data_IF_455903180636
#
_entry.id   IF_455903180636
#
_cell.length_a   1.000
_cell.length_b   1.000
_cell.length_c   1.000
_cell.angle_alpha   90.00
_cell.angle_beta   90.00
_cell.angle_gamma   90.00
#
_symmetry.space_group_name_H-M   'P 1'
#
loop_
_entity.id
_entity.type
_entity.pdbx_description
1 polymer ?
#
# COMPACT_ATOMS: atom_id res chain seq x y z
N UNK A 1 2.24 28.66 12.86
CA UNK A 1 2.79 27.14 13.88
C UNK A 1 4.06 26.37 13.16
N UNK A 2 4.80 26.28 13.39
CA UNK A 2 6.33 25.57 13.53
C UNK A 2 5.73 24.14 13.13
N UNK A 3 6.31 24.37 11.58
CA UNK A 3 5.65 23.20 10.69
C UNK A 3 7.32 21.93 10.95
N UNK A 4 7.40 21.14 11.61
CA UNK A 4 8.68 20.36 11.38
C UNK A 4 8.89 19.21 10.87
N UNK A 5 9.43 19.21 10.04
CA UNK A 5 10.25 18.37 8.95
C UNK A 5 11.19 17.59 10.19
N UNK A 6 10.43 15.99 10.29
CA UNK A 6 11.84 15.30 11.63
C UNK A 6 12.17 14.35 10.27
N UNK A 7 12.15 14.11 9.13
CA UNK A 7 13.16 13.26 8.30
C UNK A 7 12.53 13.61 6.81
N UNK A 8 13.52 14.01 5.60
CA UNK A 8 12.86 13.76 4.54
C UNK A 8 14.06 13.62 3.32
N UNK A 9 13.94 12.64 2.76
CA UNK A 9 14.71 12.00 1.69
C UNK A 9 13.93 12.11 0.22
N UNK A 10 14.71 12.19 -0.57
CA UNK A 10 13.79 12.66 -2.01
C UNK A 10 13.23 11.69 -2.32
N UNK A 11 13.13 10.64 -1.66
CA UNK A 11 11.99 8.91 -1.61
C UNK A 11 10.61 9.34 -0.80
N UNK A 12 10.85 9.76 0.33
CA UNK A 12 9.89 9.50 1.26
C UNK A 12 9.69 10.61 2.42
N UNK A 13 8.39 11.22 3.11
CA UNK A 13 8.37 12.03 4.17
C UNK A 13 7.36 11.94 4.76
N UNK A 14 8.04 12.18 6.08
CA UNK A 14 7.00 12.42 7.15
C UNK A 14 6.45 13.41 8.03
N UNK A 15 5.24 14.42 7.85
CA UNK A 15 5.23 15.09 9.02
C UNK A 15 3.60 15.20 9.88
N UNK A 16 3.97 15.48 11.64
CA UNK A 16 3.77 15.40 12.58
C UNK A 16 3.56 16.85 12.67
N UNK A 17 2.26 17.07 13.14
CA UNK A 17 1.84 18.34 13.44
C UNK A 17 0.94 18.02 14.90
N UNK A 18 1.95 19.48 15.88
CA UNK A 18 1.89 19.46 17.52
C UNK A 18 0.35 20.13 17.71
N UNK A 19 0.22 20.27 18.84
CA UNK A 19 -0.53 20.99 19.62
C UNK A 19 0.22 22.13 20.09
N UNK A 20 -0.20 22.92 21.44
CA UNK A 20 0.34 23.99 22.32
C UNK A 20 0.66 23.18 23.59
N UNK A 21 0.68 21.57 23.96
CA UNK A 21 1.22 20.81 24.69
C UNK A 21 2.48 19.61 23.71
N UNK A 22 2.62 20.08 23.09
CA UNK A 22 3.89 19.34 21.77
C UNK A 22 2.88 17.84 21.86
N UNK A 23 1.69 17.44 21.77
CA UNK A 23 1.50 16.25 21.65
C UNK A 23 0.53 16.18 20.18
N UNK A 24 0.84 15.04 19.34
CA UNK A 24 0.79 15.00 17.80
C UNK A 24 -0.29 14.90 17.71
N UNK A 25 -1.05 15.64 17.00
CA UNK A 25 -2.64 15.71 16.62
C UNK A 25 -3.27 15.76 14.94
N UNK A 26 -1.57 15.55 14.73
CA UNK A 26 -2.13 14.99 12.61
C UNK A 26 -0.72 14.13 12.47
N UNK A 27 -0.31 13.14 11.70
CA UNK A 27 0.39 12.64 10.78
C UNK A 27 -0.01 12.64 9.64
N UNK A 28 1.22 12.61 8.30
CA UNK A 28 0.98 12.45 7.42
C UNK A 28 2.68 11.69 6.79
N UNK A 29 2.27 10.76 6.07
CA UNK A 29 3.31 10.02 5.51
C UNK A 29 3.12 9.81 4.09
N UNK A 30 4.19 10.23 3.24
CA UNK A 30 4.43 9.88 2.05
C UNK A 30 5.46 8.82 1.48
N UNK A 31 5.43 8.17 0.60
CA UNK A 31 6.55 6.97 0.18
C UNK A 31 6.29 6.64 -1.19
N UNK A 32 7.29 6.92 -1.82
CA UNK A 32 7.31 6.43 -3.40
C UNK A 32 8.48 5.02 -3.26
N UNK A 33 7.60 4.36 -3.33
CA UNK A 33 8.08 2.67 -3.47
C UNK A 33 8.85 2.30 -4.80
N UNK A 34 10.05 2.11 -5.12
CA UNK A 34 10.26 1.06 -5.92
C UNK A 34 9.90 -0.33 -5.97
N UNK A 35 10.08 -1.06 -7.26
CA UNK A 35 9.59 -2.53 -7.77
C UNK A 35 10.65 -3.03 -8.47
N UNK A 36 10.33 -4.15 -8.95
CA UNK A 36 11.19 -4.85 -9.85
C UNK A 36 9.96 -5.20 -11.01
N UNK A 37 10.20 -5.33 -12.17
CA UNK A 37 10.21 -5.90 -13.75
C UNK A 37 11.02 -6.51 -13.90
N UNK A 38 10.75 -7.87 -14.37
CA UNK A 38 10.92 -9.01 -14.99
C UNK A 38 10.55 -9.06 -16.46
N UNK A 39 11.23 -8.80 -17.59
CA UNK A 39 10.36 -8.94 -18.73
C UNK A 39 11.58 -10.65 -19.45
N UNK A 40 10.35 -11.51 -20.76
CA UNK A 40 10.92 -12.87 -20.89
C UNK A 40 10.46 -12.98 -21.88
N UNK A 41 11.02 -13.09 -23.16
CA UNK A 41 10.84 -13.00 -24.64
C UNK A 41 10.34 -14.93 -24.45
N UNK A 42 8.24 -14.55 -24.85
CA UNK A 42 8.81 -16.34 -24.80
C UNK A 42 7.67 -16.60 -26.44
N UNK A 43 7.91 -17.50 -26.93
CA UNK A 43 7.38 -18.09 -28.46
C UNK A 43 6.11 -17.28 -28.67
N UNK A 44 5.20 -17.00 -27.76
CA UNK A 44 4.13 -15.84 -28.41
C UNK A 44 4.09 -14.80 -28.14
N UNK A 45 4.90 -14.03 -27.58
CA UNK A 45 4.97 -12.99 -27.18
C UNK A 45 6.19 -12.84 -25.99
N UNK A 46 6.22 -11.12 -25.84
CA UNK A 46 6.74 -10.84 -24.44
C UNK A 46 6.18 -10.79 -22.93
N UNK A 47 6.35 -11.63 -22.12
CA UNK A 47 5.92 -12.15 -20.68
C UNK A 47 7.19 -11.23 -19.76
N UNK A 48 5.48 -9.81 -19.08
CA UNK A 48 6.26 -9.19 -18.33
C UNK A 48 5.63 -9.59 -17.00
N UNK A 49 6.07 -9.49 -16.13
CA UNK A 49 5.79 -9.51 -14.35
C UNK A 49 6.63 -7.83 -13.40
N UNK A 50 5.33 -7.45 -13.05
CA UNK A 50 5.63 -6.22 -12.10
C UNK A 50 5.31 -6.44 -10.63
N UNK A 51 6.35 -6.24 -10.25
CA UNK A 51 6.42 -6.36 -8.59
C UNK A 51 6.82 -5.58 -7.63
N UNK A 52 5.65 -4.83 -7.07
CA UNK A 52 5.47 -3.08 -6.57
C UNK A 52 5.09 -4.05 -5.17
N UNK A 53 5.80 -3.62 -3.82
CA UNK A 53 4.68 -3.55 -2.79
C UNK A 53 4.07 -4.86 -2.10
N UNK A 54 4.84 -5.79 -2.33
CA UNK A 54 3.77 -7.08 -2.35
C UNK A 54 2.75 -7.31 -3.28
N UNK A 55 2.07 -6.53 -3.96
CA UNK A 55 1.63 -6.33 -5.18
C UNK A 55 2.41 -7.41 -6.64
N UNK A 56 1.99 -8.06 -7.10
CA UNK A 56 1.93 -8.95 -8.50
C UNK A 56 1.48 -8.59 -9.53
N UNK A 57 1.56 -8.15 -10.73
CA UNK A 57 0.75 -8.03 -11.89
C UNK A 57 1.64 -8.63 -12.82
N UNK A 58 1.31 -9.14 -14.40
CA UNK A 58 1.15 -9.96 -15.01
C UNK A 58 1.09 -9.29 -16.63
N UNK A 59 1.38 -9.29 -17.57
CA UNK A 59 1.54 -9.38 -18.96
C UNK A 59 2.11 -10.14 -19.96
N UNK A 60 1.40 -10.92 -20.81
CA UNK A 60 1.33 -11.64 -21.73
C UNK A 60 1.46 -10.58 -23.46
N UNK A 61 2.37 -10.93 -24.02
CA UNK A 61 2.09 -9.73 -25.61
C UNK A 61 1.52 -8.30 -25.00
N UNK A 62 0.23 -8.43 -25.90
CA UNK A 62 -0.23 -6.92 -26.14
C UNK A 62 -1.42 -7.18 -25.19
N UNK A 63 -1.57 -8.48 -24.51
CA UNK A 63 -2.86 -8.14 -23.33
C UNK A 63 -2.85 -7.06 -22.62
N UNK A 64 -3.60 -6.62 -21.94
CA UNK A 64 -3.99 -5.69 -20.82
C UNK A 64 -3.30 -6.23 -19.58
N UNK A 65 -2.36 -5.48 -18.58
CA UNK A 65 -1.68 -5.72 -17.35
C UNK A 65 -3.12 -6.37 -16.70
N UNK A 66 -2.92 -7.81 -15.85
CA UNK A 66 -3.76 -8.56 -14.89
C UNK A 66 -3.30 -8.81 -13.24
N UNK A 67 -4.43 -8.35 -12.64
CA UNK A 67 -3.40 -8.18 -11.31
C UNK A 67 -3.08 -9.73 -10.45
N UNK A 68 -2.46 -10.07 -10.10
CA UNK A 68 -2.46 -11.47 -9.59
C UNK A 68 -2.24 -11.33 -7.99
N UNK A 69 -1.82 -10.07 -7.65
CA UNK A 69 -2.17 -10.57 -6.06
C UNK A 69 -1.83 -9.02 -5.72
N UNK A 70 -2.68 -8.28 -4.68
CA UNK A 70 -2.83 -6.82 -3.99
C UNK A 70 -1.51 -6.50 -3.38
N UNK A 71 -1.33 -5.27 -2.97
CA UNK A 71 -0.20 -5.14 -1.61
C UNK A 71 -0.87 -5.36 -0.38
N UNK A 72 -0.46 -5.44 0.66
CA UNK A 72 -0.52 -5.97 1.45
C UNK A 72 -1.39 -4.86 2.42
N UNK A 73 -2.65 -4.72 2.92
CA UNK A 73 -3.28 -4.13 3.43
C UNK A 73 -4.06 -5.22 4.34
N UNK A 74 -3.85 -5.10 5.46
CA UNK A 74 -4.58 -6.74 6.33
C UNK A 74 -5.46 -5.68 7.53
N UNK A 75 -6.94 -6.18 7.55
CA UNK A 75 -7.48 -5.86 8.22
C UNK A 75 -7.82 -6.71 9.58
N UNK A 76 -7.76 -6.95 11.25
CA UNK A 76 -7.75 -7.89 11.72
C UNK A 76 -8.76 -7.04 13.30
N UNK A 77 -9.54 -7.63 13.87
CA UNK A 77 -10.01 -7.74 15.19
C UNK A 77 -9.28 -8.03 16.16
N UNK A 78 -9.24 -7.43 17.29
CA UNK A 78 -8.24 -7.99 18.10
C UNK A 78 -9.34 -8.51 19.54
N UNK A 79 -8.81 -8.92 20.33
CA UNK A 79 -9.61 -9.94 21.29
C UNK A 79 -10.51 -8.65 22.09
N UNK A 80 -10.04 -7.50 22.11
CA UNK A 80 -10.59 -6.71 22.92
C UNK A 80 -12.03 -6.07 22.02
N UNK A 81 -12.15 -6.36 20.96
CA UNK A 81 -12.98 -6.08 19.51
C UNK A 81 -12.73 -5.05 18.85
N UNK A 82 -11.27 -4.49 19.51
CA UNK A 82 -10.89 -3.12 18.40
C UNK A 82 -10.29 -3.54 17.16
N UNK A 83 -10.64 -2.76 16.32
CA UNK A 83 -9.49 -3.06 14.62
C UNK A 83 -8.63 -2.49 14.83
N UNK A 84 -8.02 -3.44 13.73
CA UNK A 84 -6.02 -2.92 13.22
C UNK A 84 -6.18 -3.37 12.15
N UNK A 85 -5.72 -2.25 11.18
CA UNK A 85 -5.25 -2.05 10.17
C UNK A 85 -3.59 -1.68 10.33
N UNK A 86 -3.27 -2.94 9.26
CA UNK A 86 -2.02 -3.27 9.41
C UNK A 86 -1.39 -2.89 7.59
N UNK A 87 -0.79 -1.99 7.58
CA UNK A 87 0.09 -1.85 6.29
C UNK A 87 1.59 -1.95 5.73
N UNK A 88 2.10 -3.16 5.06
CA UNK A 88 3.52 -3.25 5.05
C UNK A 88 3.97 -2.98 3.93
N UNK A 89 4.86 -2.01 3.93
CA UNK A 89 5.43 -1.66 2.77
C UNK A 89 6.67 -1.63 2.06
N UNK A 90 7.11 -2.51 1.34
CA UNK A 90 8.38 -2.90 0.73
C UNK A 90 9.02 -2.18 -0.49
N UNK A 91 9.98 -1.45 -0.06
CA UNK A 91 10.12 -0.44 -0.91
C UNK A 91 11.65 -1.55 -1.55
N UNK A 92 12.28 -1.64 -3.29
CA UNK A 92 12.69 -2.08 -3.51
C UNK A 92 14.13 -1.62 -4.23
N UNK A 93 15.78 -1.38 -3.58
CA UNK A 93 16.06 -0.37 -4.16
C UNK A 93 17.13 -1.30 -4.74
N UNK A 94 18.42 -0.82 -5.95
CA UNK A 94 18.68 -1.65 -6.83
C UNK A 94 19.80 -0.92 -7.17
N UNK A 95 21.63 -1.01 -7.08
CA UNK A 95 22.35 -0.50 -7.42
C UNK A 95 22.72 -0.97 -9.14
N UNK A 96 22.18 -0.33 -9.98
CA UNK A 96 22.25 -0.42 -11.18
C UNK A 96 21.26 -1.20 -12.07
N UNK A 97 21.37 -1.35 -13.41
CA UNK A 97 20.57 -2.26 -14.37
C UNK A 97 20.86 -3.69 -13.65
N UNK A 98 19.71 -4.31 -13.70
CA UNK A 98 20.09 -5.93 -12.92
C UNK A 98 20.57 -7.28 -14.20
N UNK A 99 20.54 -6.47 -15.73
CA UNK A 99 20.84 -7.08 -16.54
C UNK A 99 20.10 -8.56 -17.18
N UNK A 100 20.55 -8.80 -18.03
CA UNK A 100 19.75 -10.01 -18.85
C UNK A 100 19.96 -11.14 -18.44
N UNK A 101 19.29 -12.04 -18.78
CA UNK A 101 19.84 -13.44 -18.91
C UNK A 101 19.42 -14.14 -17.51
N UNK A 102 19.86 -15.67 -17.59
CA UNK A 102 19.57 -16.50 -16.28
C UNK A 102 20.50 -15.85 -15.15
N UNK A 103 20.60 -14.57 -14.39
CA UNK A 103 21.28 -13.97 -13.73
C UNK A 103 20.87 -14.90 -11.95
N UNK A 104 21.16 -14.97 -10.87
CA UNK A 104 21.06 -15.41 -9.57
C UNK A 104 21.13 -13.65 -9.41
N UNK A 105 19.83 -13.51 -8.19
CA UNK A 105 19.33 -12.06 -8.04
C UNK A 105 19.74 -12.80 -6.31
N UNK A 106 20.84 -11.68 -5.37
CA UNK A 106 20.48 -11.96 -3.63
C UNK A 106 19.25 -10.18 -3.84
N UNK A 107 18.44 -10.73 -2.61
CA UNK A 107 17.68 -10.00 -1.81
C UNK A 107 18.38 -9.57 -0.08
N UNK A 108 18.45 -8.37 -0.35
CA UNK A 108 19.69 -8.02 0.80
C UNK A 108 18.34 -7.49 1.41
N UNK A 109 18.10 -7.69 2.77
CA UNK A 109 17.51 -6.61 3.64
C UNK A 109 17.96 -5.57 4.02
N UNK A 110 18.00 -4.55 4.21
CA UNK A 110 17.99 -3.36 4.66
C UNK A 110 17.16 -3.03 5.84
N UNK A 111 16.72 -3.62 6.69
CA UNK A 111 16.05 -3.38 7.67
C UNK A 111 14.42 -2.90 7.82
N UNK A 112 14.00 -2.60 8.37
CA UNK A 112 12.66 -2.35 9.09
C UNK A 112 12.37 -1.20 9.55
N UNK A 113 11.52 -0.66 9.32
CA UNK A 113 11.36 1.05 10.47
C UNK A 113 9.45 0.69 10.36
N UNK A 114 8.85 1.09 11.63
CA UNK A 114 7.83 1.01 12.33
C UNK A 114 7.79 2.53 11.74
N UNK A 115 7.21 2.96 11.24
CA UNK A 115 6.58 4.46 10.71
C UNK A 115 5.42 5.12 11.36
N UNK A 116 4.60 4.32 12.23
CA UNK A 116 3.28 4.22 12.77
C UNK A 116 2.70 3.24 13.58
N UNK A 117 2.86 3.24 15.09
CA UNK A 117 2.11 2.27 15.81
C UNK A 117 1.21 3.02 16.74
N UNK A 118 -0.24 2.63 16.37
CA UNK A 118 -1.03 3.31 17.96
C UNK A 118 -2.44 3.74 16.96
N UNK A 119 -3.69 3.96 18.18
CA UNK A 119 -4.90 4.57 18.05
C UNK A 119 -4.70 5.74 17.12
N UNK A 120 -5.50 5.67 16.12
CA UNK A 120 -5.93 6.85 14.92
C UNK A 120 -7.73 6.95 15.20
N UNK A 121 -7.85 8.14 14.94
CA UNK A 121 -9.29 8.51 14.67
C UNK A 121 -10.20 8.79 13.59
N UNK A 122 -9.06 9.01 12.92
CA UNK A 122 -9.17 9.49 11.06
C UNK A 122 -8.31 8.87 10.28
N UNK A 123 -8.43 7.39 9.55
CA UNK A 123 -7.37 6.95 8.71
C UNK A 123 -7.85 7.79 7.10
N UNK A 124 -7.17 8.38 6.65
CA UNK A 124 -6.89 8.30 4.77
C UNK A 124 -5.75 7.85 4.59
N UNK A 125 -5.71 7.13 3.10
CA UNK A 125 -4.86 6.48 2.29
C UNK A 125 -5.36 6.47 1.21
N UNK A 126 -4.34 6.53 -0.01
CA UNK A 126 -3.95 6.89 -1.14
C UNK A 126 -3.28 5.73 -1.71
N UNK A 127 -2.93 5.19 -2.94
CA UNK A 127 -2.23 4.88 -3.41
C UNK A 127 -1.76 4.70 -5.21
N UNK A 128 -1.17 5.21 -5.63
CA UNK A 128 -1.23 5.11 -7.29
C UNK A 128 -0.04 4.63 -7.41
N UNK A 129 -0.35 3.49 -8.66
CA UNK A 129 0.66 2.70 -8.97
C UNK A 129 1.38 3.32 -10.68
N UNK A 130 2.49 3.42 -11.34
CA UNK A 130 3.22 3.83 -12.44
C UNK A 130 3.10 2.45 -13.15
N UNK A 131 2.74 1.40 -13.34
CA UNK A 131 3.06 0.17 -13.86
C UNK A 131 2.42 0.38 -15.00
N UNK A 132 1.17 0.95 -14.67
CA UNK A 132 -0.18 0.89 -15.95
C UNK A 132 -1.50 1.69 -14.78
N UNK A 133 -2.09 2.33 -16.18
CA UNK A 133 -3.42 2.94 -15.45
C UNK A 133 -4.65 1.81 -14.94
N UNK A 134 -4.63 0.90 -15.71
CA UNK A 134 -5.47 0.10 -15.55
C UNK A 134 -5.34 -0.80 -13.82
N UNK A 135 -3.65 -0.93 -13.51
CA UNK A 135 -3.76 -1.73 -12.18
C UNK A 135 -3.88 -1.08 -11.41
N UNK A 136 -4.23 0.46 -10.85
CA UNK A 136 -4.44 1.12 -9.63
C UNK A 136 -6.03 0.62 -9.63
N UNK A 137 -7.27 0.94 -10.63
CA UNK A 137 -8.44 0.81 -10.44
C UNK A 137 -8.55 -1.36 -10.10
N UNK A 138 -7.74 -2.18 -10.40
CA UNK A 138 -8.00 -3.30 -10.37
C UNK A 138 -7.54 -3.77 -8.48
N UNK A 139 -6.52 -2.59 -7.79
CA UNK A 139 -6.41 -3.23 -6.48
C UNK A 139 -7.10 -2.25 -5.84
N UNK A 140 -8.20 -0.79 -6.33
CA UNK A 140 -9.01 -0.46 -5.23
C UNK A 140 -10.21 -1.41 -5.37
N UNK A 141 -10.48 -1.84 -6.90
CA UNK A 141 -11.95 -3.07 -6.61
C UNK A 141 -11.93 -4.03 -5.67
N UNK A 142 -10.43 -4.70 -5.73
CA UNK A 142 -10.25 -5.55 -4.50
C UNK A 142 -10.57 -5.10 -3.58
N UNK A 143 -9.63 -4.16 -3.07
CA UNK A 143 -10.08 -3.60 -1.66
C UNK A 143 -11.22 -3.33 -1.35
N UNK A 144 -12.13 -2.83 -2.44
CA UNK A 144 -13.90 -2.34 -2.00
C UNK A 144 -14.61 -3.58 -2.12
N UNK A 145 -13.94 -4.90 -2.39
CA UNK A 145 -14.77 -5.72 -2.68
C UNK A 145 -16.31 -6.12 -1.25
N UNK A 146 -15.26 -6.16 -0.66
CA UNK A 146 -16.59 -6.65 0.82
C UNK A 146 -17.60 -5.36 1.35
N UNK A 147 -16.68 -4.16 1.16
CA UNK A 147 -17.69 -2.93 1.18
C UNK A 147 -18.82 -2.81 -0.11
N UNK A 148 -18.46 -3.36 -1.52
CA UNK A 148 -19.61 -3.34 -2.64
C UNK A 148 -20.57 -4.70 -2.26
N UNK A 149 -20.18 -5.48 -1.99
CA UNK A 149 -20.49 -6.55 -1.79
C UNK A 149 -21.74 -5.89 -0.18
N UNK A 150 -21.32 -5.73 0.87
CA UNK A 150 -22.34 -5.57 1.80
C UNK A 150 -23.46 -3.43 1.44
N UNK A 151 -22.81 -3.52 0.85
CA UNK A 151 -23.68 -2.16 0.51
C UNK A 151 -24.59 -2.55 -0.89
N UNK A 152 -24.62 -3.88 -2.08
CA UNK A 152 -25.29 -4.60 -2.51
C UNK A 152 -26.19 -5.45 -1.62
N UNK A 153 -26.02 -5.75 -0.39
CA UNK A 153 -26.88 -6.19 0.20
C UNK A 153 -28.05 -5.56 1.24
N UNK A 154 -27.28 -4.12 1.20
CA UNK A 154 -28.37 -3.32 2.31
C UNK A 154 -27.73 -3.65 3.67
N UNK A 155 -26.39 -4.13 4.19
CA UNK A 155 -26.13 -4.27 5.44
C UNK A 155 -24.69 -3.70 5.81
N UNK A 156 -24.82 -2.21 4.88
CA UNK A 156 -23.59 -1.16 5.23
C UNK A 156 -23.38 -1.21 6.90
N UNK A 157 -24.83 -0.70 7.45
CA UNK A 157 -24.96 -0.75 9.06
C UNK A 157 -23.63 -1.29 9.53
N UNK A 158 -23.42 -2.92 9.51
CA UNK A 158 -22.46 -4.13 9.92
C UNK A 158 -21.14 -4.12 9.45
N UNK A 159 -21.26 -3.27 8.53
CA UNK A 159 -19.94 -3.39 7.73
C UNK A 159 -18.43 -3.18 8.53
N UNK A 160 -17.40 -4.15 8.65
CA UNK A 160 -15.97 -3.74 9.29
C UNK A 160 -15.34 -3.74 8.30
N UNK A 161 -14.28 -2.81 7.95
CA UNK A 161 -13.80 -3.12 6.34
C UNK A 161 -13.40 -1.76 5.70
N UNK A 162 -12.74 -1.73 5.10
CA UNK A 162 -12.01 -1.01 3.84
C UNK A 162 -13.20 -0.33 3.46
N UNK A 163 -13.15 1.07 3.82
CA UNK A 163 -14.00 2.04 2.85
C UNK A 163 -13.56 2.49 2.20
N UNK A 164 -14.38 3.55 0.93
CA UNK A 164 -13.90 4.54 0.61
C UNK A 164 -14.15 5.93 1.20
N UNK A 165 -13.08 6.54 1.27
CA UNK A 165 -13.53 8.19 1.65
C UNK A 165 -14.21 8.66 0.80
N UNK A 166 -15.20 9.62 1.80
CA UNK A 166 -16.32 10.43 0.95
C UNK A 166 -16.86 9.57 -0.71
N UNK A 167 -16.22 9.76 -1.51
CA UNK A 167 -16.81 9.18 -3.10
C UNK A 167 -16.54 7.58 -3.45
N UNK A 168 -18.06 7.25 -3.44
CA UNK A 168 -18.18 5.81 -3.17
C UNK A 168 -17.32 4.67 -4.53
N UNK A 169 -16.49 5.42 -5.18
CA UNK A 169 -15.27 4.80 -6.74
C UNK A 169 -14.15 4.53 -5.55
N UNK A 170 -13.57 5.10 -4.45
CA UNK A 170 -12.59 5.18 -3.68
C UNK A 170 -11.27 6.50 -4.47
N UNK A 171 -11.74 7.10 -5.50
CA UNK A 171 -11.02 8.12 -6.24
C UNK A 171 -10.35 9.08 -4.94
N UNK A 172 -11.14 9.55 -3.97
CA UNK A 172 -11.09 10.05 -3.10
C UNK A 172 -9.70 9.89 -2.17
N UNK A 173 -9.42 8.26 -2.08
CA UNK A 173 -8.82 7.78 -0.94
C UNK A 173 -9.66 6.71 -0.57
N UNK A 174 -9.26 6.23 0.62
CA UNK A 174 -9.57 4.72 1.31
C UNK A 174 -9.62 5.05 2.74
N UNK A 175 -10.53 4.60 3.95
CA UNK A 175 -10.80 4.98 4.98
C UNK A 175 -11.00 3.08 5.63
N UNK A 176 -10.81 3.24 7.06
CA UNK A 176 -11.84 1.77 7.54
C UNK A 176 -13.07 2.52 8.37
N UNK A 177 -14.10 1.52 8.10
CA UNK A 177 -15.30 1.49 8.94
C UNK A 177 -14.66 0.62 10.26
N UNK A 178 -15.32 0.91 11.75
CA UNK A 178 -15.24 0.35 12.55
C UNK A 178 -16.58 -0.39 12.96
N UNK A 179 -17.57 -0.20 12.74
CA UNK A 179 -18.59 0.13 13.30
C UNK A 179 -18.33 0.71 14.73
N UNK A 180 -17.82 1.80 15.36
CA UNK A 180 -17.82 2.63 16.28
C UNK A 180 -16.83 1.66 16.98
N UNK A 181 -16.06 0.58 16.98
CA UNK A 181 -14.90 0.27 17.73
C UNK A 181 -13.63 0.89 17.34
N UNK A 182 -12.80 0.98 17.99
CA UNK A 182 -11.35 2.06 18.18
C UNK A 182 -10.49 1.37 16.79
N UNK A 183 -10.10 2.03 16.22
CA UNK A 183 -8.89 2.09 14.69
C UNK A 183 -7.47 1.96 15.76
N UNK A 184 -6.67 1.00 15.97
CA UNK A 184 -4.96 1.10 15.81
C UNK A 184 -4.94 0.86 14.19
N UNK A 185 -3.38 2.10 13.84
CA UNK A 185 -2.86 1.78 12.87
C UNK A 185 -1.76 1.53 12.46
N UNK A 186 -1.20 0.40 12.40
CA UNK A 186 0.28 -0.04 11.65
C UNK A 186 0.78 0.29 10.83
N UNK A 187 1.97 1.08 10.34
CA UNK A 187 2.67 1.01 8.99
C UNK A 187 4.15 0.88 9.44
N UNK A 188 4.35 -0.15 8.69
CA UNK A 188 5.69 -0.55 8.66
C UNK A 188 6.65 -0.88 7.10
N UNK A 189 7.37 -0.37 7.16
CA UNK A 189 8.28 0.06 5.95
C UNK A 189 9.45 -0.81 5.73
N UNK A 190 9.45 -2.31 5.17
CA UNK A 190 10.52 -2.98 4.65
C UNK A 190 11.60 -2.49 3.22
N UNK A 191 12.23 -2.44 3.60
CA UNK A 191 14.00 -2.02 2.70
C UNK A 191 14.72 -3.25 1.94
N UNK A 192 14.94 -3.36 0.56
CA UNK A 192 15.38 -4.44 0.21
C UNK A 192 16.15 -3.84 -0.80
N UNK A 193 17.63 -4.24 -0.95
CA UNK A 193 18.62 -3.88 -2.16
C UNK A 193 18.68 -5.27 -2.81
N UNK A 194 18.62 -4.85 -3.77
CA UNK A 194 18.40 -5.98 -4.80
C UNK A 194 19.66 -5.50 -5.68
N UNK A 195 20.61 -6.83 -5.20
CA UNK A 195 21.82 -7.22 -6.40
C UNK A 195 22.15 -8.15 -6.71
N UNK A 196 23.42 -8.53 -7.22
CA UNK A 196 23.77 -9.19 -8.17
C UNK A 196 25.15 -10.14 -7.58
#
# INVERSE_FOLDING_TARGET
>A
EPIEHDVGSEHWSIITVYDADDQPIHRSVTWILSGLEVSTELGQGEHRIAMVNHGRAERFGDDTWDLQQTPLVHLDTLVNGDVRLTMALRDVTTTGSIGSGRVPLDFVSLGGLTVFSGEVWNLRFTMRNIVDQIVTPQIHDAWLTDYTLNRAAGTLDQHVGISPWQRASGTDGFTVDTAGAPLHFELDVSRIEVRR
#
